data_IF_584195110992
#
_entry.id   IF_584195110992
#
_cell.length_a   1.000
_cell.length_b   1.000
_cell.length_c   1.000
_cell.angle_alpha   90.00
_cell.angle_beta   90.00
_cell.angle_gamma   90.00
#
_symmetry.space_group_name_H-M   'P 1'
#
loop_
_entity.id
_entity.type
_entity.pdbx_description
1 polymer ?
#
# COMPACT_ATOMS: atom_id res chain seq x y z
N UNK A 1 -16.41 -6.16 38.68
CA UNK A 1 -15.52 -7.19 37.75
C UNK A 1 -16.39 -7.94 36.71
N UNK A 2 -17.26 -7.70 36.23
CA UNK A 2 -18.26 -7.39 35.62
C UNK A 2 -17.80 -6.31 34.24
N UNK A 3 -18.33 -5.13 34.50
CA UNK A 3 -18.32 -4.16 33.75
C UNK A 3 -16.82 -4.33 33.11
N UNK A 4 -15.64 -4.59 33.96
CA UNK A 4 -14.46 -4.43 33.50
C UNK A 4 -14.19 -5.37 31.93
N UNK A 5 -14.46 -6.33 31.96
CA UNK A 5 -14.55 -7.30 31.69
C UNK A 5 -14.96 -7.40 30.71
N UNK A 6 -16.36 -7.21 30.77
CA UNK A 6 -17.29 -6.55 29.18
C UNK A 6 -16.49 -5.57 28.55
N UNK A 7 -15.76 -4.40 28.96
CA UNK A 7 -15.38 -3.58 28.00
C UNK A 7 -14.09 -3.65 27.36
N UNK A 8 -13.40 -4.63 28.67
CA UNK A 8 -12.23 -5.46 27.59
C UNK A 8 -12.33 -6.37 26.39
N UNK A 9 -13.35 -6.77 26.50
CA UNK A 9 -13.76 -7.80 25.34
C UNK A 9 -14.15 -6.70 24.68
N UNK A 10 -14.97 -5.86 24.50
CA UNK A 10 -15.65 -4.50 23.46
C UNK A 10 -14.71 -4.24 22.56
N UNK A 11 -13.09 -4.02 23.70
CA UNK A 11 -12.14 -3.51 23.26
C UNK A 11 -11.22 -4.24 22.26
N UNK A 12 -10.95 -5.66 22.66
CA UNK A 12 -10.55 -6.26 21.74
C UNK A 12 -11.16 -7.28 20.66
N UNK A 13 -12.85 -6.60 20.56
CA UNK A 13 -13.34 -7.37 19.12
C UNK A 13 -13.33 -6.35 18.77
N UNK A 14 -13.22 -4.92 18.63
CA UNK A 14 -12.95 -3.72 18.08
C UNK A 14 -11.18 -3.38 16.97
N UNK A 15 -10.89 -4.19 18.18
CA UNK A 15 -9.17 -4.13 17.96
C UNK A 15 -9.00 -5.09 16.43
N UNK A 16 -9.46 -6.28 16.89
CA UNK A 16 -9.75 -7.29 15.55
C UNK A 16 -10.58 -7.25 14.69
N UNK A 17 -11.67 -6.49 14.33
CA UNK A 17 -12.10 -5.84 13.48
C UNK A 17 -11.56 -4.72 12.39
N UNK A 18 -11.14 -4.11 13.25
CA UNK A 18 -10.20 -2.46 12.18
C UNK A 18 -8.86 -3.66 11.80
N UNK A 19 -8.25 -4.66 12.44
CA UNK A 19 -7.24 -5.64 11.72
C UNK A 19 -7.73 -6.49 10.59
N UNK A 20 -8.86 -7.11 10.60
CA UNK A 20 -9.35 -7.71 9.67
C UNK A 20 -9.70 -6.71 8.67
N UNK A 21 -10.30 -6.00 8.61
CA UNK A 21 -10.52 -4.45 7.90
C UNK A 21 -9.57 -3.80 7.23
N UNK A 22 -8.47 -3.96 7.87
CA UNK A 22 -7.09 -3.39 7.29
C UNK A 22 -6.61 -4.35 6.46
N UNK A 23 -6.65 -5.78 7.20
CA UNK A 23 -6.31 -6.93 6.25
C UNK A 23 -6.85 -7.17 4.75
N UNK A 24 -8.22 -6.74 4.59
CA UNK A 24 -8.94 -7.70 3.53
C UNK A 24 -8.83 -6.09 2.74
N UNK A 25 -8.64 -4.69 2.93
CA UNK A 25 -8.60 -3.92 2.25
C UNK A 25 -7.13 -4.01 1.35
N UNK A 26 -5.86 -3.96 2.42
CA UNK A 26 -5.01 -4.64 1.74
C UNK A 26 -4.67 -5.50 0.74
N UNK A 27 -5.48 -6.71 1.01
CA UNK A 27 -5.67 -8.13 -0.22
C UNK A 27 -6.37 -8.02 -1.50
N UNK A 28 -7.44 -6.51 -1.33
CA UNK A 28 -8.13 -6.49 -2.79
C UNK A 28 -7.30 -5.15 -3.52
N UNK A 29 -6.54 -4.74 -2.60
CA UNK A 29 -5.50 -3.24 -2.99
C UNK A 29 -4.29 -4.78 -4.08
N UNK A 30 -3.73 -5.78 -3.65
CA UNK A 30 -3.16 -6.46 -4.08
C UNK A 30 -3.60 -7.31 -5.28
N UNK A 31 -4.65 -7.44 -5.11
CA UNK A 31 -5.09 -7.65 -6.63
C UNK A 31 -5.09 -6.81 -7.65
N UNK A 32 -5.72 -5.73 -7.28
CA UNK A 32 -5.39 -4.37 -8.62
C UNK A 32 -4.18 -3.89 -8.52
N UNK A 33 -3.20 -4.27 -8.36
CA UNK A 33 -1.60 -3.56 -8.43
C UNK A 33 -0.73 -4.97 -8.31
N UNK A 34 -0.74 -5.91 -9.30
CA UNK A 34 0.07 -6.94 -9.31
C UNK A 34 1.80 -6.09 -9.27
N UNK A 35 2.53 -7.03 -8.70
CA UNK A 35 3.80 -6.96 -8.80
C UNK A 35 4.56 -6.71 -10.37
N UNK A 36 5.19 -5.84 -10.32
CA UNK A 36 6.06 -5.22 -11.91
C UNK A 36 7.34 -4.95 -12.10
N UNK A 37 7.91 -5.69 -12.85
CA UNK A 37 9.25 -5.47 -13.53
C UNK A 37 9.80 -3.83 -13.78
N UNK A 38 10.78 -3.68 -13.48
CA UNK A 38 11.66 -2.64 -14.13
C UNK A 38 10.86 -2.00 -15.20
N UNK A 39 11.61 -3.04 -16.24
CA UNK A 39 11.07 -2.55 -18.23
C UNK A 39 9.30 -2.55 -18.15
N UNK A 40 8.25 -3.25 -17.29
CA UNK A 40 7.37 -3.06 -17.54
C UNK A 40 6.34 -1.45 -16.90
N UNK A 41 7.42 -1.26 -15.80
CA UNK A 41 7.16 -0.02 -15.18
C UNK A 41 7.84 1.24 -15.78
N UNK A 42 8.83 1.31 -16.31
CA UNK A 42 9.35 1.63 -17.47
C UNK A 42 8.55 2.00 -18.89
N UNK A 43 7.90 0.87 -19.24
CA UNK A 43 6.91 1.05 -20.20
C UNK A 43 5.88 1.63 -20.47
N UNK A 44 5.35 2.07 -18.93
CA UNK A 44 4.12 2.69 -18.59
C UNK A 44 4.52 3.99 -18.28
N UNK A 45 5.50 4.32 -18.09
CA UNK A 45 5.76 6.19 -18.23
C UNK A 45 5.81 6.61 -19.27
N UNK A 46 5.49 7.96 -19.32
CA UNK A 46 5.24 8.89 -20.24
C UNK A 46 6.33 8.75 -21.03
N UNK A 47 6.26 8.56 -22.17
CA UNK A 47 7.25 9.42 -23.14
C UNK A 47 8.36 10.14 -23.00
N UNK A 48 9.43 9.87 -22.95
CA UNK A 48 10.92 11.38 -22.48
C UNK A 48 11.42 10.87 -20.99
N UNK A 49 10.25 10.26 -20.35
CA UNK A 49 11.10 10.34 -19.07
C UNK A 49 12.18 9.34 -18.91
N UNK A 50 13.17 9.87 -18.47
CA UNK A 50 14.55 9.36 -17.66
C UNK A 50 14.42 8.14 -17.35
N UNK A 51 14.79 7.22 -17.40
CA UNK A 51 14.10 5.38 -17.22
C UNK A 51 15.21 5.37 -15.63
N UNK A 52 16.44 6.45 -15.71
CA UNK A 52 17.40 6.60 -13.97
C UNK A 52 16.47 6.96 -13.34
N UNK A 53 15.56 8.48 -13.85
CA UNK A 53 14.84 9.04 -12.52
C UNK A 53 13.74 8.22 -12.13
N UNK A 54 13.19 7.60 -13.04
CA UNK A 54 11.82 7.20 -12.69
C UNK A 54 12.21 6.09 -11.62
N UNK A 55 13.05 5.23 -12.22
CA UNK A 55 13.44 3.80 -11.49
C UNK A 55 13.97 4.37 -10.04
N UNK A 56 14.50 6.00 -9.78
CA UNK A 56 15.45 6.05 -8.82
C UNK A 56 14.02 6.90 -7.91
N UNK A 57 12.77 6.97 -8.58
CA UNK A 57 11.63 7.86 -7.80
C UNK A 57 10.93 6.61 -7.45
N UNK A 58 10.56 5.51 -7.92
CA UNK A 58 10.14 4.25 -7.46
C UNK A 58 10.52 3.84 -6.22
N UNK A 59 12.15 3.83 -6.58
CA UNK A 59 12.71 3.30 -5.13
C UNK A 59 12.70 4.21 -3.69
N UNK A 60 12.76 5.51 -4.07
CA UNK A 60 12.15 6.32 -3.26
C UNK A 60 10.62 6.41 -2.59
N UNK A 61 10.04 6.23 -3.19
CA UNK A 61 8.60 5.74 -2.99
C UNK A 61 8.54 4.81 -2.11
N UNK A 62 8.47 3.77 -2.82
CA UNK A 62 8.91 2.27 -2.33
C UNK A 62 9.76 2.25 -0.94
N UNK A 63 10.67 2.63 -0.35
CA UNK A 63 11.21 3.09 0.67
C UNK A 63 10.70 4.09 1.99
N UNK A 64 10.43 5.28 0.96
CA UNK A 64 9.41 6.43 2.33
C UNK A 64 8.01 5.41 2.69
N UNK A 65 7.27 4.90 1.76
CA UNK A 65 6.19 4.58 2.12
C UNK A 65 5.64 2.86 2.63
N UNK A 66 7.06 2.62 3.09
CA UNK A 66 7.16 1.41 3.49
C UNK A 66 6.43 0.43 2.22
N UNK A 67 5.93 0.82 0.89
CA UNK A 67 5.41 -0.53 0.20
C UNK A 67 6.47 -1.49 -0.55
N UNK A 68 5.47 -2.40 -1.48
CA UNK A 68 6.48 -3.16 -2.03
C UNK A 68 7.14 -2.49 -3.15
N UNK A 69 8.03 -2.54 -3.60
CA UNK A 69 8.85 -1.81 -4.98
C UNK A 69 8.31 -2.28 -6.06
N UNK A 70 8.13 -3.51 -6.22
CA UNK A 70 7.03 -4.04 -7.47
C UNK A 70 5.68 -3.62 -8.05
N UNK A 71 5.32 -3.04 -6.55
CA UNK A 71 3.93 -2.66 -6.69
C UNK A 71 3.63 -1.38 -6.40
N UNK A 72 4.79 -0.49 -6.80
CA UNK A 72 4.77 1.22 -6.99
C UNK A 72 4.71 1.22 -8.64
N UNK A 73 3.48 2.02 -8.86
CA UNK A 73 3.03 2.09 -10.31
C UNK A 73 3.10 3.44 -10.85
N UNK A 74 3.92 4.15 -12.02
CA UNK A 74 3.65 5.54 -12.85
C UNK A 74 2.14 6.01 -12.32
N UNK A 75 1.49 5.41 -12.52
CA UNK A 75 -0.51 6.11 -12.69
C UNK A 75 -0.87 5.53 -10.96
N UNK A 76 0.19 5.36 -9.84
CA UNK A 76 -0.41 5.61 -8.66
C UNK A 76 -0.38 6.92 -7.53
N UNK A 77 -1.85 6.85 -7.52
CA UNK A 77 -2.46 8.35 -6.42
C UNK A 77 -1.54 8.28 -5.25
N UNK A 78 -0.50 9.13 -4.72
CA UNK A 78 -0.06 8.79 -3.20
C UNK A 78 -1.09 8.88 -2.05
N UNK A 79 -1.94 9.36 -2.23
CA UNK A 79 -2.83 9.16 -0.85
C UNK A 79 -4.29 8.08 -1.10
N UNK A 80 -4.88 8.16 -1.97
CA UNK A 80 -5.49 6.76 -2.75
C UNK A 80 -5.09 5.35 -2.67
N UNK A 81 -4.35 5.33 -3.23
CA UNK A 81 -2.90 4.24 -3.93
C UNK A 81 -1.90 3.92 -3.26
N UNK A 82 -0.76 4.93 -1.88
CA UNK A 82 0.44 4.50 -1.33
C UNK A 82 -0.23 4.93 -0.06
N UNK A 83 -1.54 5.69 0.31
CA UNK A 83 -1.82 5.87 1.84
C UNK A 83 -0.55 7.00 2.29
N UNK A 84 -0.11 8.03 1.69
CA UNK A 84 0.81 8.45 2.14
C UNK A 84 0.03 10.02 2.51
N UNK A 85 -0.24 10.05 3.94
CA UNK A 85 -1.08 11.23 4.72
C UNK A 85 -0.37 11.94 5.49
#
# INVERSE_FOLDING_TARGET
MVPVLASVSILVIGALVCVVAAIRIRATRADDFPPISDAEFLARCKPGTSPEVALKVRRIVAKTLAVEYERVYPSSRFVDDLAAD
#
